data_IF_743697678451
#
_entry.id   IF_743697678451
#
_cell.length_a   1.000
_cell.length_b   1.000
_cell.length_c   1.000
_cell.angle_alpha   90.00
_cell.angle_beta   90.00
_cell.angle_gamma   90.00
#
_symmetry.space_group_name_H-M   'P 1'
#
loop_
_entity.id
_entity.type
_entity.pdbx_description
1 polymer ?
#
# COMPACT_ATOMS: atom_id res chain seq x y z
N UNK A 1 -13.63 -30.07 -21.37
CA UNK A 1 -14.46 -29.34 -21.90
C UNK A 1 -15.15 -29.48 -23.52
N UNK A 2 -16.52 -29.55 -22.71
CA UNK A 2 -17.40 -29.50 -24.20
C UNK A 2 -17.52 -27.83 -25.13
N UNK A 3 -17.36 -27.89 -26.56
CA UNK A 3 -17.36 -26.82 -26.75
C UNK A 3 -18.42 -25.73 -26.42
N UNK A 4 -18.93 -25.43 -25.91
CA UNK A 4 -20.16 -24.66 -25.50
C UNK A 4 -19.14 -23.82 -24.46
N UNK A 5 -18.08 -24.76 -23.28
CA UNK A 5 -17.84 -24.35 -22.22
C UNK A 5 -16.60 -23.47 -22.61
N UNK A 6 -16.18 -23.74 -23.61
CA UNK A 6 -14.54 -23.55 -24.35
C UNK A 6 -15.01 -21.79 -24.82
N UNK A 7 -16.27 -21.58 -25.70
CA UNK A 7 -16.50 -20.19 -26.00
C UNK A 7 -16.86 -19.35 -24.75
N UNK A 8 -17.73 -19.98 -23.99
CA UNK A 8 -17.68 -19.30 -22.86
C UNK A 8 -16.76 -18.60 -22.38
N UNK A 9 -15.72 -19.41 -21.60
CA UNK A 9 -14.19 -19.53 -21.24
C UNK A 9 -13.62 -18.10 -22.18
N UNK A 10 -13.26 -18.51 -23.61
CA UNK A 10 -12.58 -17.51 -24.08
C UNK A 10 -13.44 -15.80 -24.21
N UNK A 11 -15.03 -15.92 -24.22
CA UNK A 11 -15.45 -14.34 -24.26
C UNK A 11 -15.79 -13.84 -22.60
N UNK A 12 -15.12 -14.71 -21.53
CA UNK A 12 -15.36 -14.08 -20.15
C UNK A 12 -13.58 -13.48 -20.29
N UNK A 13 -12.76 -14.76 -21.00
CA UNK A 13 -11.81 -14.06 -20.63
C UNK A 13 -11.06 -12.72 -21.38
N UNK A 14 -11.51 -12.85 -22.70
CA UNK A 14 -11.51 -11.62 -23.30
C UNK A 14 -12.14 -10.34 -22.23
N UNK A 15 -13.01 -10.08 -22.06
CA UNK A 15 -14.02 -9.54 -21.28
C UNK A 15 -13.11 -8.92 -20.26
N UNK A 16 -12.60 -9.75 -18.96
CA UNK A 16 -12.08 -9.44 -17.82
C UNK A 16 -10.42 -8.72 -18.28
N UNK A 17 -9.91 -9.11 -19.24
CA UNK A 17 -8.29 -8.71 -20.06
C UNK A 17 -8.82 -7.39 -20.59
N UNK A 18 -9.97 -6.98 -21.19
CA UNK A 18 -10.04 -5.33 -21.82
C UNK A 18 -10.90 -4.74 -20.74
N UNK A 19 -11.23 -5.25 -19.48
CA UNK A 19 -11.63 -4.49 -18.13
C UNK A 19 -10.52 -4.10 -17.83
N UNK A 20 -9.14 -4.68 -17.66
CA UNK A 20 -8.69 -4.66 -16.61
C UNK A 20 -7.11 -3.37 -17.59
N UNK A 21 -7.29 -3.36 -19.07
CA UNK A 21 -7.10 -2.61 -19.90
C UNK A 21 -7.51 -1.39 -20.25
N UNK A 22 -8.96 -1.41 -20.12
CA UNK A 22 -9.64 0.41 -19.67
C UNK A 22 -9.02 0.76 -18.04
N UNK A 23 -9.44 -0.38 -17.16
CA UNK A 23 -8.61 0.60 -16.01
C UNK A 23 -7.45 0.87 -15.77
N UNK A 24 -6.20 0.42 -16.58
CA UNK A 24 -5.03 0.85 -16.69
C UNK A 24 -4.94 2.02 -17.65
N UNK A 25 -5.71 2.53 -18.51
CA UNK A 25 -5.73 3.55 -19.09
C UNK A 25 -6.37 4.43 -18.49
N UNK A 26 -6.99 4.07 -17.87
CA UNK A 26 -8.11 5.37 -17.58
C UNK A 26 -7.48 6.00 -16.19
N UNK A 27 -6.67 5.11 -15.49
CA UNK A 27 -5.47 5.63 -14.06
C UNK A 27 -4.49 6.66 -14.48
N UNK A 28 -3.93 6.10 -15.86
CA UNK A 28 -2.94 6.90 -16.64
C UNK A 28 -3.79 8.28 -16.62
N UNK A 29 -4.20 8.27 -17.59
CA UNK A 29 -5.08 9.16 -18.20
C UNK A 29 -5.16 10.41 -17.49
N UNK A 30 -5.98 9.77 -16.72
CA UNK A 30 -6.87 10.64 -15.49
C UNK A 30 -6.22 10.69 -13.83
N UNK A 31 -5.10 11.42 -13.95
CA UNK A 31 -4.43 11.60 -12.64
C UNK A 31 -5.47 11.59 -11.22
N UNK A 32 -6.65 12.58 -10.81
CA UNK A 32 -7.06 11.99 -9.83
C UNK A 32 -7.97 10.65 -10.05
N UNK A 33 -7.57 9.52 -10.76
CA UNK A 33 -8.11 7.97 -10.75
C UNK A 33 -7.09 6.93 -10.87
N UNK A 34 -6.00 7.46 -10.50
CA UNK A 34 -4.51 6.62 -10.12
C UNK A 34 -4.58 5.84 -9.32
N UNK A 35 -4.64 6.53 -8.23
CA UNK A 35 -5.17 5.72 -6.71
C UNK A 35 -6.02 4.60 -7.08
N UNK A 36 -7.76 4.81 -7.94
CA UNK A 36 -8.63 3.73 -7.95
C UNK A 36 -8.10 2.43 -8.78
N UNK A 37 -6.88 3.30 -9.74
CA UNK A 37 -6.65 1.97 -10.77
C UNK A 37 -5.49 1.43 -10.30
N UNK A 38 -4.74 1.36 -9.08
CA UNK A 38 -3.88 1.19 -8.54
C UNK A 38 -4.45 -0.02 -7.51
N UNK A 39 -5.66 0.26 -7.03
CA UNK A 39 -6.69 -0.72 -6.29
C UNK A 39 -7.56 -1.85 -7.13
N UNK A 40 -8.21 -1.43 -8.63
CA UNK A 40 -8.86 -1.40 -9.32
C UNK A 40 -7.95 -2.80 -10.38
N UNK A 41 -7.19 -2.28 -11.11
CA UNK A 41 -6.13 -3.39 -11.65
C UNK A 41 -6.12 -4.34 -11.46
N UNK A 42 -5.65 -5.03 -10.43
CA UNK A 42 -5.54 -6.45 -9.80
C UNK A 42 -6.86 -7.37 -10.17
N UNK A 43 -7.90 -6.47 -9.84
CA UNK A 43 -9.49 -7.49 -9.79
C UNK A 43 -9.66 -7.94 -10.86
N UNK A 44 -9.84 -8.22 -11.87
CA UNK A 44 -10.44 -8.44 -13.00
C UNK A 44 -9.41 -9.50 -13.76
N UNK A 45 -7.86 -9.27 -12.83
CA UNK A 45 -6.77 -10.51 -13.51
C UNK A 45 -7.10 -11.40 -11.74
N UNK A 46 -7.66 -11.21 -10.69
CA UNK A 46 -7.52 -12.26 -9.79
C UNK A 46 -9.43 -13.05 -10.15
N UNK A 47 -10.29 -12.16 -10.84
CA UNK A 47 -10.95 -12.79 -11.22
C UNK A 47 -10.74 -13.80 -12.53
N UNK A 48 -9.88 -13.64 -13.82
CA UNK A 48 -9.76 -14.83 -14.37
C UNK A 48 -8.74 -15.79 -13.79
N UNK A 49 -8.29 -15.45 -12.61
CA UNK A 49 -7.33 -16.45 -12.11
C UNK A 49 -8.37 -17.55 -11.59
N UNK A 50 -9.64 -17.06 -10.67
CA UNK A 50 -10.80 -17.53 -9.83
C UNK A 50 -11.60 -18.30 -10.91
N UNK A 51 -11.77 -18.02 -11.99
CA UNK A 51 -12.78 -18.64 -12.83
C UNK A 51 -12.30 -19.60 -14.19
N UNK A 52 -10.91 -19.26 -14.45
CA UNK A 52 -10.05 -20.19 -15.44
C UNK A 52 -8.84 -20.62 -14.52
N UNK A 53 -7.92 -19.95 -14.73
CA UNK A 53 -6.51 -20.49 -13.99
C UNK A 53 -5.71 -19.21 -14.23
N UNK A 54 -4.61 -19.42 -13.42
CA UNK A 54 -3.11 -19.01 -13.20
C UNK A 54 -2.76 -18.61 -14.11
N UNK A 55 -2.54 -19.54 -15.55
CA UNK A 55 -1.62 -19.47 -16.97
C UNK A 55 -2.93 -18.73 -17.83
N UNK A 56 -3.71 -18.15 -17.75
CA UNK A 56 -5.05 -17.61 -18.32
C UNK A 56 -5.14 -16.33 -17.79
N UNK A 57 -4.55 -16.13 -16.36
CA UNK A 57 -4.66 -14.83 -15.72
C UNK A 57 -3.57 -14.19 -16.25
N UNK A 58 -2.22 -15.44 -16.22
CA UNK A 58 -0.97 -14.76 -17.13
C UNK A 58 -1.19 -14.15 -18.19
N UNK A 59 -2.26 -14.75 -19.29
CA UNK A 59 -2.15 -14.72 -20.29
C UNK A 59 -2.99 -13.22 -20.49
N UNK A 60 -3.82 -12.87 -19.83
CA UNK A 60 -4.72 -11.89 -19.88
C UNK A 60 -4.13 -10.78 -19.93
N UNK A 61 -3.14 -11.22 -18.16
CA UNK A 61 -2.47 -9.85 -18.07
C UNK A 61 -0.97 -9.48 -19.31
N UNK A 62 -0.33 -10.81 -20.35
CA UNK A 62 0.30 -10.27 -20.84
C UNK A 62 -0.09 -9.81 -22.64
N UNK A 63 -2.09 -10.35 -22.25
CA UNK A 63 -2.27 -9.43 -23.47
C UNK A 63 -2.70 -8.15 -23.12
N UNK A 64 -3.40 -7.75 -21.87
CA UNK A 64 -2.97 -6.58 -21.53
C UNK A 64 -1.85 -5.58 -20.87
N UNK A 65 -0.79 -5.75 -21.39
CA UNK A 65 0.73 -5.55 -21.50
C UNK A 65 0.95 -4.89 -22.89
N UNK A 66 0.45 -5.75 -23.53
CA UNK A 66 0.31 -5.10 -25.17
C UNK A 66 -0.12 -4.13 -25.17
N UNK A 67 -1.22 -3.47 -25.43
CA UNK A 67 -2.43 -2.96 -25.03
C UNK A 67 -1.20 -1.11 -24.14
N UNK A 68 -1.22 -1.54 -23.31
CA UNK A 68 -0.63 -1.12 -22.10
C UNK A 68 0.59 -0.10 -22.18
N UNK A 69 1.67 -1.22 -23.24
CA UNK A 69 2.80 -0.75 -23.97
C UNK A 69 2.74 0.37 -24.89
N UNK A 70 1.45 0.07 -25.54
CA UNK A 70 1.79 1.10 -26.72
C UNK A 70 0.99 2.25 -26.45
N UNK A 71 0.21 2.55 -25.40
CA UNK A 71 -0.58 3.69 -24.87
C UNK A 71 0.30 3.98 -24.12
N UNK A 72 0.64 3.48 -23.00
CA UNK A 72 1.14 4.34 -21.62
C UNK A 72 2.59 4.57 -21.52
N UNK A 73 2.88 5.61 -21.08
CA UNK A 73 4.27 5.78 -20.59
C UNK A 73 5.42 4.25 -20.04
N UNK A 74 6.03 4.32 -20.81
CA UNK A 74 6.88 3.00 -20.23
C UNK A 74 7.42 2.82 -18.80
N UNK A 75 7.32 3.91 -18.19
CA UNK A 75 7.74 3.94 -16.29
C UNK A 75 5.98 3.33 -16.20
N UNK A 76 4.74 4.00 -16.28
CA UNK A 76 3.96 3.73 -15.68
C UNK A 76 3.17 2.34 -16.13
N UNK A 77 3.34 1.78 -17.47
CA UNK A 77 3.38 0.74 -18.26
C UNK A 77 3.87 -0.10 -17.29
N UNK A 78 5.16 -0.33 -16.84
CA UNK A 78 5.86 -1.28 -15.87
C UNK A 78 5.18 -1.22 -14.84
N UNK A 79 4.71 -0.38 -13.99
CA UNK A 79 4.08 -0.13 -12.89
C UNK A 79 2.83 -1.12 -12.48
N UNK A 80 2.26 -0.45 -13.80
CA UNK A 80 1.08 -0.96 -13.89
C UNK A 80 0.65 -3.13 -14.09
N UNK A 81 1.59 -3.46 -14.78
CA UNK A 81 2.30 -4.87 -15.54
C UNK A 81 2.73 -5.63 -14.48
N UNK A 82 3.57 -5.08 -13.58
CA UNK A 82 4.46 -5.98 -12.73
C UNK A 82 4.22 -5.59 -11.32
N UNK A 83 3.72 -4.43 -10.94
CA UNK A 83 3.17 -4.29 -9.85
C UNK A 83 1.78 -4.89 -9.25
N UNK A 84 1.23 -4.07 -10.27
CA UNK A 84 -0.55 -4.09 -9.97
C UNK A 84 -1.13 -5.64 -10.75
N UNK A 85 -0.22 -5.82 -12.14
CA UNK A 85 -0.94 -6.82 -12.66
C UNK A 85 -0.12 -8.17 -11.92
N UNK A 86 0.81 -8.10 -11.08
CA UNK A 86 1.36 -9.52 -11.00
C UNK A 86 1.22 -9.83 -9.42
N UNK A 87 0.43 -8.62 -9.07
CA UNK A 87 -0.32 -8.96 -7.31
C UNK A 87 -1.46 -9.32 -7.61
N UNK A 88 -2.58 -9.05 -8.95
CA UNK A 88 -3.39 -9.19 -9.64
C UNK A 88 -3.44 -10.82 -9.41
N UNK A 89 -2.63 -11.32 -10.06
CA UNK A 89 -2.25 -12.83 -10.14
C UNK A 89 -1.94 -13.83 -8.85
N UNK A 90 -1.10 -12.84 -7.76
CA UNK A 90 -0.65 -13.42 -6.43
C UNK A 90 -1.92 -13.72 -5.52
N UNK A 91 -2.92 -12.62 -5.67
CA UNK A 91 -4.17 -12.77 -4.82
C UNK A 91 -5.48 -13.72 -5.23
N UNK A 92 -5.41 -13.56 -6.85
CA UNK A 92 -6.04 -14.72 -7.42
C UNK A 92 -5.70 -16.45 -7.29
N UNK A 93 -4.85 -16.68 -7.20
CA UNK A 93 -3.89 -17.85 -6.45
C UNK A 93 -3.98 -18.17 -5.04
N UNK A 94 -3.83 -16.92 -4.22
CA UNK A 94 -4.25 -17.63 -3.48
C UNK A 94 -5.99 -17.74 -2.38
N UNK A 95 -6.46 -16.70 -2.74
CA UNK A 95 -7.88 -17.18 -3.07
C UNK A 95 -8.45 -18.30 -3.92
N UNK A 96 -8.03 -18.49 -4.52
CA UNK A 96 -8.16 -20.13 -5.52
C UNK A 96 -7.95 -21.13 -4.48
N UNK A 97 -6.52 -21.11 -3.91
CA UNK A 97 -6.24 -22.18 -2.74
C UNK A 97 -6.95 -22.09 -1.66
N UNK A 98 -8.00 -21.36 -1.09
CA UNK A 98 -7.92 -21.08 -0.26
C UNK A 98 -7.45 -20.96 1.30
N UNK A 99 -6.17 -20.21 1.14
CA UNK A 99 -5.62 -19.51 1.63
C UNK A 99 -6.17 -18.94 2.99
N UNK A 100 -5.79 -18.88 4.28
CA UNK A 100 -6.34 -18.19 5.51
C UNK A 100 -6.58 -16.46 4.73
N UNK A 101 -7.31 -15.68 5.73
CA UNK A 101 -7.42 -14.24 5.34
C UNK A 101 -6.09 -13.69 5.89
N UNK A 102 -5.46 -13.74 6.73
CA UNK A 102 -4.50 -14.01 7.61
C UNK A 102 -3.87 -13.87 6.33
N UNK A 103 -3.26 -15.11 6.20
CA UNK A 103 -2.15 -15.71 5.59
C UNK A 103 -2.12 -14.79 3.64
N UNK A 104 -3.12 -14.49 3.38
CA UNK A 104 -3.58 -13.92 2.04
C UNK A 104 -3.12 -12.68 2.28
N UNK A 105 -3.30 -11.69 3.10
CA UNK A 105 -3.23 -10.20 3.57
C UNK A 105 -1.30 -10.24 3.63
N UNK A 106 -0.54 -10.97 4.63
CA UNK A 106 0.41 -11.13 4.51
C UNK A 106 1.38 -11.33 3.41
N UNK A 107 1.11 -12.21 2.68
CA UNK A 107 1.50 -12.56 1.63
C UNK A 107 1.30 -10.98 0.93
N UNK A 108 -0.16 -10.96 0.32
CA UNK A 108 0.05 -10.15 -0.79
C UNK A 108 0.44 -8.47 -0.72
N UNK A 109 0.63 -7.84 1.18
CA UNK A 109 1.56 -7.12 1.60
C UNK A 109 2.66 -7.03 1.41
N UNK A 110 3.60 -7.88 1.28
CA UNK A 110 5.05 -8.83 1.57
C UNK A 110 5.14 -8.68 -0.54
N UNK A 111 4.00 -9.33 -0.95
CA UNK A 111 4.66 -9.54 -2.60
C UNK A 111 4.05 -8.03 -3.08
N UNK A 112 3.17 -7.30 -2.65
CA UNK A 112 3.56 -5.87 -3.18
C UNK A 112 4.75 -5.13 -2.96
N UNK A 113 4.95 -5.01 -1.43
CA UNK A 113 6.82 -4.31 -1.81
C UNK A 113 7.50 -4.92 -2.62
N UNK A 114 7.68 -6.30 -2.64
CA UNK A 114 8.70 -6.86 -3.90
C UNK A 114 8.23 -6.55 -5.07
N UNK A 115 6.91 -6.46 -5.56
CA UNK A 115 6.78 -6.57 -7.12
C UNK A 115 6.79 -4.44 -7.12
N UNK A 116 6.68 -4.23 -6.22
CA UNK A 116 6.84 -2.20 -6.35
C UNK A 116 8.39 -2.12 -6.70
N UNK A 117 9.21 -3.04 -5.53
CA UNK A 117 10.87 -2.57 -5.86
C UNK A 117 11.44 -3.13 -7.18
N UNK A 118 10.57 -4.25 -7.78
CA UNK A 118 10.72 -5.06 -9.07
C UNK A 118 10.44 -4.45 -10.54
N UNK A 119 9.33 -3.47 -9.61
CA UNK A 119 8.85 -2.68 -11.14
C UNK A 119 9.78 -1.31 -10.79
N UNK A 120 10.52 -0.99 -9.72
CA UNK A 120 11.20 0.43 -9.74
C UNK A 120 12.86 -0.02 -10.41
N UNK A 121 12.85 -1.41 -9.87
CA UNK A 121 14.08 -1.64 -10.99
C UNK A 121 14.14 -1.95 -12.29
N UNK A 122 13.12 -2.27 -12.72
CA UNK A 122 12.56 -2.44 -14.21
C UNK A 122 12.75 -1.23 -14.61
N UNK A 123 11.84 -0.43 -13.97
CA UNK A 123 12.01 1.11 -14.83
C UNK A 123 13.57 1.81 -14.95
N UNK A 124 14.05 2.03 -13.83
CA UNK A 124 15.71 2.44 -13.79
C UNK A 124 16.36 1.60 -15.29
N UNK A 125 16.11 0.22 -15.44
CA UNK A 125 16.47 -0.29 -16.21
C UNK A 125 16.34 -0.08 -17.31
N UNK A 126 15.11 0.48 -17.75
CA UNK A 126 14.80 0.50 -19.24
C UNK A 126 14.77 1.67 -19.51
N UNK A 127 14.86 3.19 -18.52
CA UNK A 127 14.81 4.26 -18.84
C UNK A 127 16.21 5.02 -18.57
N UNK A 128 16.98 4.46 -17.27
CA UNK A 128 18.19 4.84 -16.90
C UNK A 128 17.62 5.87 -15.84
N UNK A 129 16.54 6.12 -15.64
CA UNK A 129 16.17 7.43 -14.33
C UNK A 129 15.37 6.64 -13.01
N UNK A 130 16.34 6.94 -12.19
CA UNK A 130 15.93 6.79 -10.92
C UNK A 130 14.64 7.08 -10.29
N UNK A 131 13.40 6.01 -9.73
CA UNK A 131 12.37 6.41 -9.77
C UNK A 131 12.16 6.89 -8.72
N UNK A 132 13.20 7.11 -7.97
CA UNK A 132 13.41 7.52 -6.30
C UNK A 132 14.40 9.01 -5.83
N UNK A 133 14.50 10.21 -7.44
CA UNK A 133 14.96 10.76 -7.21
C UNK A 133 13.99 12.18 -8.29
N UNK A 134 13.77 13.15 -7.77
CA UNK A 134 12.81 13.95 -8.45
C UNK A 134 13.54 14.24 -9.74
N UNK A 135 13.46 14.32 -10.92
CA UNK A 135 13.52 15.26 -12.24
C UNK A 135 13.62 16.42 -12.19
N UNK A 136 13.93 17.37 -12.94
CA UNK A 136 13.50 18.72 -13.41
C UNK A 136 11.81 19.48 -13.32
N UNK A 137 11.11 18.47 -13.75
CA UNK A 137 9.74 18.44 -14.12
C UNK A 137 8.76 18.19 -12.86
N UNK A 138 9.38 16.94 -11.80
CA UNK A 138 8.88 17.26 -10.47
C UNK A 138 9.69 18.09 -9.34
N UNK A 139 10.76 18.47 -9.55
CA UNK A 139 10.87 19.93 -8.70
C UNK A 139 10.19 21.29 -8.84
N UNK A 140 9.95 21.70 -10.20
CA UNK A 140 9.57 22.23 -10.76
C UNK A 140 7.92 22.35 -10.31
N UNK A 141 7.26 21.17 -10.05
CA UNK A 141 5.52 21.20 -10.07
C UNK A 141 5.77 21.06 -8.37
N UNK A 142 6.65 20.75 -7.92
CA UNK A 142 6.77 20.98 -6.05
C UNK A 142 6.78 22.17 -6.00
N UNK A 143 7.72 23.01 -6.75
CA UNK A 143 7.59 24.04 -6.35
C UNK A 143 6.92 25.44 -6.88
N UNK A 144 5.68 24.99 -7.52
CA UNK A 144 4.51 25.52 -7.99
C UNK A 144 3.62 25.56 -6.81
N UNK A 145 3.34 24.52 -6.72
CA UNK A 145 2.57 23.70 -5.23
C UNK A 145 2.91 24.51 -4.28
N UNK A 146 4.38 25.15 -3.49
CA UNK A 146 4.75 25.33 -2.72
C UNK A 146 4.34 26.95 -3.13
N UNK A 147 4.73 27.72 -4.08
CA UNK A 147 4.27 29.14 -4.25
C UNK A 147 2.75 29.15 -4.16
N UNK A 148 2.00 28.37 -4.47
CA UNK A 148 0.40 28.66 -3.95
C UNK A 148 0.02 28.54 -2.78
N UNK A 149 1.15 27.66 -2.02
CA UNK A 149 0.64 27.29 -0.72
C UNK A 149 1.39 28.47 0.67
N UNK A 150 1.78 29.34 -0.13
CA UNK A 150 2.49 30.63 0.19
C UNK A 150 1.95 31.87 -0.05
N UNK A 151 1.25 31.70 -1.07
CA UNK A 151 0.09 32.66 -1.21
C UNK A 151 -1.31 33.01 -1.07
N UNK A 152 -1.71 31.29 -0.84
CA UNK A 152 -3.44 31.54 -0.42
C UNK A 152 -3.00 30.11 0.71
N UNK A 153 -2.46 29.46 1.03
CA UNK A 153 -2.64 28.17 1.99
C UNK A 153 -1.62 28.07 3.14
N UNK A 154 -1.38 27.00 3.50
CA UNK A 154 -1.48 26.57 4.87
C UNK A 154 0.08 27.27 5.45
N UNK A 155 0.72 27.65 4.03
CA UNK A 155 2.06 28.42 4.37
C UNK A 155 2.35 29.54 4.47
N UNK A 156 1.14 30.31 3.86
CA UNK A 156 1.21 31.98 4.19
C UNK A 156 1.74 33.00 5.14
N UNK A 157 1.99 32.16 6.57
CA UNK A 157 2.32 33.10 6.91
C UNK A 157 3.88 33.05 7.24
N UNK A 158 5.02 32.35 6.47
CA UNK A 158 6.34 32.18 6.17
C UNK A 158 6.66 33.35 5.60
N UNK A 159 7.82 34.27 6.16
CA UNK A 159 8.34 35.14 5.82
C UNK A 159 9.31 35.27 4.04
N UNK A 160 9.02 36.39 3.58
CA UNK A 160 9.49 35.98 1.89
C UNK A 160 11.29 35.45 1.80
N UNK A 161 12.11 36.11 3.05
CA UNK A 161 13.39 35.78 3.35
C UNK A 161 13.57 34.58 3.51
N UNK A 162 12.68 33.73 3.94
CA UNK A 162 12.70 32.12 4.38
C UNK A 162 12.07 31.34 3.20
N UNK A 163 11.38 31.63 2.32
CA UNK A 163 10.02 31.00 1.40
C UNK A 163 11.57 29.74 0.52
N UNK A 164 12.66 30.61 -0.16
CA UNK A 164 13.30 29.68 -0.91
C UNK A 164 14.67 28.50 0.31
N UNK A 165 14.68 28.77 1.48
CA UNK A 165 14.85 27.90 2.34
C UNK A 165 14.23 26.72 2.64
N UNK A 166 13.15 27.14 3.31
CA UNK A 166 11.62 26.15 3.77
C UNK A 166 11.54 25.49 2.41
N UNK A 167 11.29 26.19 0.95
CA UNK A 167 11.06 25.53 0.14
C UNK A 167 12.11 23.95 -0.33
N UNK A 168 13.71 24.62 -0.48
CA UNK A 168 14.64 23.55 -0.60
C UNK A 168 14.64 22.35 0.64
N UNK A 169 14.06 22.76 1.75
CA UNK A 169 14.02 21.75 2.45
C UNK A 169 12.82 20.59 2.69
N UNK A 170 11.64 21.36 2.12
CA UNK A 170 10.79 20.52 2.05
C UNK A 170 11.06 19.96 0.51
N UNK A 171 11.20 20.16 -0.67
CA UNK A 171 11.98 19.55 -1.90
C UNK A 171 12.77 17.93 -1.52
N UNK A 172 13.68 18.39 -0.37
CA UNK A 172 14.87 17.19 0.17
C UNK A 172 14.37 16.34 0.91
N UNK A 173 13.08 17.08 1.30
CA UNK A 173 12.25 16.15 2.40
C UNK A 173 11.62 14.51 1.55
N UNK A 174 10.67 15.58 1.14
CA UNK A 174 9.74 15.02 0.06
C UNK A 174 10.76 13.62 -0.87
N UNK A 175 11.94 14.03 -1.62
CA UNK A 175 12.76 13.09 -2.09
C UNK A 175 13.42 12.48 -1.22
N UNK A 176 13.76 12.47 -0.21
CA UNK A 176 14.10 11.38 1.17
C UNK A 176 12.97 10.18 1.27
N UNK A 177 11.65 10.86 1.18
CA UNK A 177 10.89 9.62 1.69
C UNK A 177 10.15 8.96 0.40
N UNK A 178 10.81 9.44 -0.75
CA UNK A 178 9.70 8.84 -1.73
C UNK A 178 9.98 7.21 -1.84
N UNK A 179 11.18 6.45 -1.55
CA UNK A 179 10.95 5.07 -1.18
C UNK A 179 10.33 4.55 -0.62
N UNK A 180 10.12 5.17 0.77
CA UNK A 180 9.34 4.82 2.00
C UNK A 180 7.72 4.81 1.79
N UNK A 181 7.70 5.82 1.08
CA UNK A 181 6.51 6.61 0.80
C UNK A 181 5.78 5.38 -0.51
N UNK A 182 6.81 4.77 -1.22
CA UNK A 182 6.23 4.16 -2.34
C UNK A 182 5.94 2.68 -1.98
N UNK A 183 6.62 1.90 -0.81
CA UNK A 183 6.76 1.09 0.15
C UNK A 183 5.21 0.84 0.56
N UNK A 184 4.75 2.02 1.13
CA UNK A 184 3.57 2.65 2.05
C UNK A 184 2.57 2.37 0.93
N UNK A 185 2.63 3.20 0.00
CA UNK A 185 1.62 2.77 -1.45
C UNK A 185 0.84 1.69 -1.79
N UNK A 186 2.06 0.95 -1.99
CA UNK A 186 1.98 0.10 -2.33
C UNK A 186 1.32 -1.62 -1.56
N UNK A 187 1.77 -0.68 -0.31
CA UNK A 187 1.18 -1.80 0.56
C UNK A 187 -0.44 -1.56 1.10
N UNK A 188 -0.70 -0.47 1.00
CA UNK A 188 -1.70 0.54 1.24
C UNK A 188 -3.06 -0.15 0.13
N UNK A 189 -2.26 0.47 -0.97
CA UNK A 189 -3.29 -0.72 -2.24
C UNK A 189 -3.38 -1.78 -2.24
N UNK A 190 -2.60 -2.54 -1.65
CA UNK A 190 -2.90 -4.38 -1.80
C UNK A 190 -3.69 -4.55 -0.45
N UNK A 191 -3.97 -3.96 0.33
CA UNK A 191 -4.50 -4.12 2.10
C UNK A 191 -6.01 -3.83 0.81
N UNK A 192 -6.32 -2.44 0.32
CA UNK A 192 -7.75 -1.96 -0.06
C UNK A 192 -7.94 -2.96 -1.28
N UNK A 193 -6.86 -3.70 -2.07
CA UNK A 193 -7.46 -4.98 -3.36
C UNK A 193 -7.88 -5.87 -2.69
N UNK A 194 -7.55 -6.66 -1.48
CA UNK A 194 -7.46 -7.75 -0.53
C UNK A 194 -9.40 -7.41 -0.52
N UNK A 195 -9.45 -6.01 0.45
CA UNK A 195 -10.81 -6.13 0.69
C UNK A 195 -12.05 -6.03 -0.46
N UNK A 196 -11.93 -5.28 -1.36
CA UNK A 196 -12.46 -5.18 -2.45
C UNK A 196 -12.78 -6.31 -3.21
N UNK A 197 -11.40 -7.28 -3.47
CA UNK A 197 -11.38 -8.72 -4.63
C UNK A 197 -12.50 -8.90 -3.55
N UNK A 198 -12.39 -9.23 -1.97
CA UNK A 198 -12.82 -10.20 -1.56
C UNK A 198 -14.12 -9.90 -1.25
N UNK A 199 -14.94 -8.31 -1.65
CA UNK A 199 -16.28 -7.90 -1.98
C UNK A 199 -16.50 -9.08 -3.06
N UNK A 200 -16.14 -8.02 -3.75
CA UNK A 200 -16.26 -8.59 -5.19
C UNK A 200 -17.11 -10.36 -5.29
N UNK A 201 -15.60 -11.18 -4.80
CA UNK A 201 -15.64 -12.74 -4.97
C UNK A 201 -16.70 -13.15 -3.90
N UNK A 202 -17.27 -12.68 -2.88
CA UNK A 202 -18.51 -12.93 -2.18
C UNK A 202 -19.77 -12.74 -3.40
N UNK A 203 -19.69 -11.34 -3.65
CA UNK A 203 -20.90 -11.14 -4.40
C UNK A 203 -21.41 -11.85 -5.93
N UNK A 204 -20.02 -11.99 -6.09
CA UNK A 204 -20.29 -13.46 -7.30
C UNK A 204 -20.28 -14.90 -7.06
N UNK A 205 -20.55 -15.20 -5.72
CA UNK A 205 -20.90 -16.34 -5.01
C UNK A 205 -19.66 -17.55 -4.55
N UNK A 206 -18.57 -16.74 -4.80
CA UNK A 206 -17.59 -17.89 -4.16
C UNK A 206 -17.43 -17.72 -2.80
N UNK A 207 -17.09 -19.40 -1.68
CA UNK A 207 -16.65 -19.25 -0.86
C UNK A 207 -15.51 -18.99 -0.62
N UNK A 208 -15.31 -18.26 0.10
CA UNK A 208 -13.95 -17.33 0.86
C UNK A 208 -13.77 -18.10 2.51
N UNK A 209 -12.56 -17.95 2.60
CA UNK A 209 -11.79 -18.35 4.44
C UNK A 209 -12.91 -17.24 4.94
N UNK A 210 -13.07 -17.36 6.41
CA UNK A 210 -13.44 -16.40 7.23
C UNK A 210 -12.94 -15.48 7.48
N UNK A 211 -13.31 -13.80 7.14
CA UNK A 211 -12.59 -12.33 7.04
C UNK A 211 -11.38 -12.03 8.43
N UNK A 212 -10.51 -11.53 8.00
CA UNK A 212 -9.30 -11.06 8.76
C UNK A 212 -10.01 -10.32 9.78
N UNK A 213 -10.18 -10.62 11.08
CA UNK A 213 -10.66 -9.36 11.91
C UNK A 213 -9.24 -8.34 12.14
N UNK A 214 -9.94 -6.62 11.68
CA UNK A 214 -9.31 -5.78 11.51
C UNK A 214 -8.59 -5.70 13.41
N UNK A 215 -9.61 -5.69 14.45
CA UNK A 215 -8.93 -6.00 15.64
C UNK A 215 -8.37 -6.61 16.06
N UNK A 216 -8.01 -7.23 15.72
CA UNK A 216 -6.98 -9.05 15.79
C UNK A 216 -5.73 -9.03 15.10
N UNK A 217 -5.50 -8.01 14.29
CA UNK A 217 -4.03 -7.86 13.56
C UNK A 217 -3.25 -7.55 14.68
N UNK A 218 -1.66 -8.32 14.77
CA UNK A 218 -0.98 -7.98 15.39
C UNK A 218 0.48 -8.34 14.48
N UNK A 219 1.46 -7.64 14.98
CA UNK A 219 2.81 -8.16 14.97
C UNK A 219 3.79 -8.94 15.88
N UNK A 220 4.45 -9.97 15.53
CA UNK A 220 5.47 -10.20 16.75
C UNK A 220 6.23 -9.73 17.54
N UNK A 221 6.81 -9.50 18.70
CA UNK A 221 7.37 -9.38 19.66
C UNK A 221 8.67 -8.73 18.91
N UNK A 222 9.54 -9.79 18.10
CA UNK A 222 10.86 -9.24 17.32
C UNK A 222 10.52 -8.07 16.13
N UNK A 223 9.50 -7.25 15.77
CA UNK A 223 8.58 -6.30 15.10
C UNK A 223 9.75 -5.08 15.54
N UNK A 224 10.25 -5.20 16.59
CA UNK A 224 10.76 -4.03 17.72
C UNK A 224 12.17 -3.87 17.13
N UNK A 225 12.56 -5.05 16.57
CA UNK A 225 14.26 -4.88 15.87
C UNK A 225 14.53 -4.29 14.61
N UNK A 226 12.95 -3.80 13.91
CA UNK A 226 13.11 -3.16 12.69
C UNK A 226 13.45 -1.80 13.33
N UNK A 227 12.35 -1.25 14.28
CA UNK A 227 12.76 -0.10 15.24
C UNK A 227 13.89 0.29 15.29
N UNK A 228 14.76 -0.74 15.98
CA UNK A 228 15.80 -0.55 16.58
C UNK A 228 16.77 -0.23 15.66
N UNK A 229 17.17 -0.97 14.61
CA UNK A 229 17.52 -0.88 13.54
C UNK A 229 17.52 0.44 12.58
N UNK A 230 16.35 1.07 12.32
CA UNK A 230 16.14 2.06 11.83
C UNK A 230 16.53 3.29 12.37
N UNK A 231 16.30 3.52 13.97
CA UNK A 231 17.12 4.21 14.88
C UNK A 231 18.74 4.01 14.91
N UNK A 232 19.42 2.71 14.90
CA UNK A 232 20.57 2.71 14.83
C UNK A 232 21.24 3.11 13.29
N UNK A 233 20.73 2.99 12.30
CA UNK A 233 21.49 3.16 10.77
C UNK A 233 20.94 4.89 10.65
N UNK A 234 20.11 5.58 11.43
CA UNK A 234 19.67 7.09 11.59
C UNK A 234 21.13 7.46 11.93
N UNK A 235 21.47 7.52 13.52
CA UNK A 235 22.40 7.66 14.46
C UNK A 235 23.60 7.61 13.67
N UNK A 236 23.85 6.20 13.40
CA UNK A 236 24.97 5.84 12.49
C UNK A 236 25.61 6.53 11.51
N UNK A 237 24.77 6.72 10.47
CA UNK A 237 24.67 7.65 9.27
C UNK A 237 25.18 9.36 9.29
N UNK A 238 24.27 9.90 10.50
CA UNK A 238 24.30 11.10 10.67
C UNK A 238 25.74 11.40 12.03
N UNK A 239 25.87 10.67 12.48
CA UNK A 239 27.32 10.57 13.57
C UNK A 239 28.53 10.27 12.59
N UNK A 240 28.63 9.21 12.15
CA UNK A 240 29.81 8.68 11.13
C UNK A 240 29.46 9.17 9.57
N UNK A 241 28.96 9.85 9.49
CA UNK A 241 29.10 10.52 8.09
C UNK A 241 28.98 9.46 7.14
N UNK A 242 27.87 9.05 7.37
CA UNK A 242 26.97 7.85 6.47
C UNK A 242 25.92 7.91 5.61
N UNK A 243 26.19 8.53 4.89
CA UNK A 243 24.14 9.00 4.26
C UNK A 243 23.63 8.04 3.74
N UNK A 244 24.15 6.75 3.09
CA UNK A 244 23.22 6.13 2.87
C UNK A 244 22.69 5.24 4.10
N UNK A 245 23.17 5.34 5.32
CA UNK A 245 23.01 4.45 6.21
C UNK A 245 21.99 5.54 6.64
N UNK A 246 21.83 6.76 6.99
CA UNK A 246 20.83 7.41 7.46
C UNK A 246 19.86 7.51 6.33
N UNK A 247 19.77 7.57 5.72
CA UNK A 247 18.70 7.60 4.38
C UNK A 247 17.73 6.00 4.33
N UNK A 248 17.99 5.28 4.36
CA UNK A 248 18.12 3.51 4.67
C UNK A 248 17.03 3.83 6.32
N UNK A 249 18.06 3.96 7.37
CA UNK A 249 17.18 3.97 8.85
C UNK A 249 16.15 5.01 8.75
N UNK A 250 16.10 6.41 8.29
CA UNK A 250 15.15 7.11 8.09
C UNK A 250 13.79 6.62 7.57
N UNK A 251 13.85 5.94 5.92
CA UNK A 251 13.04 5.07 5.29
C UNK A 251 12.16 4.06 6.07
N UNK A 252 13.01 3.69 7.03
CA UNK A 252 12.69 2.37 7.75
C UNK A 252 11.88 3.14 8.78
N UNK A 253 12.06 3.89 9.31
CA UNK A 253 11.49 4.58 10.39
C UNK A 253 9.64 4.98 10.16
N UNK A 254 10.25 5.45 8.89
CA UNK A 254 9.05 5.93 8.02
C UNK A 254 8.30 5.10 7.82
N UNK A 255 8.12 4.00 7.29
CA UNK A 255 7.05 2.28 7.18
C UNK A 255 6.97 2.26 8.27
N UNK A 256 7.82 2.03 9.14
CA UNK A 256 7.24 1.32 10.28
C UNK A 256 6.50 2.44 11.14
N UNK A 257 6.56 4.12 11.05
CA UNK A 257 5.36 4.79 11.66
C UNK A 257 4.01 4.45 11.20
N UNK A 258 3.81 4.35 9.70
CA UNK A 258 2.77 4.04 9.37
C UNK A 258 2.18 2.45 9.62
N UNK A 259 2.53 1.97 9.88
CA UNK A 259 2.97 0.03 10.02
C UNK A 259 2.13 -0.26 11.82
N UNK A 260 2.73 1.11 12.53
CA UNK A 260 3.01 1.29 13.86
C UNK A 260 1.53 1.85 14.33
N UNK A 261 1.31 2.65 13.27
CA UNK A 261 -0.24 3.46 13.26
C UNK A 261 -1.18 2.92 13.17
N UNK A 262 -1.28 1.73 12.08
CA UNK A 262 -2.49 1.24 11.57
C UNK A 262 -2.48 0.02 13.03
N UNK A 263 -1.70 -0.82 13.08
CA UNK A 263 -1.69 -1.19 14.39
C UNK A 263 -2.32 -1.19 15.61
N UNK A 264 -1.99 0.36 15.98
CA UNK A 264 -2.51 1.19 16.66
C UNK A 264 -3.99 1.74 16.78
N UNK A 265 -4.42 1.73 15.96
CA UNK A 265 -5.63 1.67 15.18
C UNK A 265 -6.53 0.55 15.49
N UNK A 266 -6.07 -0.63 15.21
CA UNK A 266 -6.52 -1.95 15.55
C UNK A 266 -6.50 -2.18 17.11
N UNK A 267 -5.24 -1.76 17.71
CA UNK A 267 -5.46 -1.77 19.30
C UNK A 267 -6.72 -0.74 19.50
N UNK A 268 -6.75 0.50 19.38
CA UNK A 268 -8.16 1.56 19.55
C UNK A 268 -9.53 0.56 19.16
N UNK A 269 -9.35 0.22 18.09
CA UNK A 269 -10.49 -0.35 17.73
C UNK A 269 -11.34 -1.85 18.42
N UNK A 270 -10.27 -2.41 18.83
CA UNK A 270 -10.58 -3.66 19.65
C UNK A 270 -10.89 -2.96 21.09
N UNK A 271 -10.16 -2.00 21.76
CA UNK A 271 -10.86 -1.79 22.77
C UNK A 271 -12.50 -0.93 23.11
N UNK A 272 -12.64 -0.52 21.79
CA UNK A 272 -13.69 0.36 21.55
C UNK A 272 -14.72 -0.68 21.48
N UNK A 273 -14.64 -2.00 20.85
CA UNK A 273 -15.86 -2.67 20.98
C UNK A 273 -15.65 -3.13 22.63
N UNK A 274 -15.10 -3.57 22.76
CA UNK A 274 -14.79 -3.88 24.20
C UNK A 274 -15.74 -3.24 25.33
N UNK A 275 -15.39 -1.62 25.53
CA UNK A 275 -16.12 -0.72 25.91
C UNK A 275 -17.09 -0.71 26.25
N UNK A 276 -18.27 -1.02 26.95
CA UNK A 276 -19.62 -1.01 26.99
C UNK A 276 -20.01 0.44 27.29
N UNK A 277 -19.82 1.24 26.02
CA UNK A 277 -20.24 2.86 26.18
C UNK A 277 -21.77 2.99 26.18
N UNK A 278 -22.25 3.81 26.02
CA UNK A 278 -23.42 4.24 24.87
C UNK A 278 -22.77 5.07 24.00
N UNK A 279 -23.57 4.54 22.65
CA UNK A 279 -23.26 4.94 21.33
C UNK A 279 -23.02 6.21 20.97
N UNK A 280 -23.63 7.85 21.97
CA UNK A 280 -23.03 8.79 21.74
C UNK A 280 -22.25 9.26 22.50
N UNK A 281 -21.82 8.49 23.57
CA UNK A 281 -20.42 8.91 24.14
C UNK A 281 -19.16 8.38 23.62
N UNK A 282 -19.22 7.36 23.14
CA UNK A 282 -18.62 6.30 21.71
C UNK A 282 -18.04 7.60 20.51
N UNK A 283 -19.10 8.10 20.21
CA UNK A 283 -18.93 9.57 19.19
C UNK A 283 -17.95 10.33 19.66
N UNK A 284 -18.61 10.74 20.61
CA UNK A 284 -17.74 11.92 21.57
C UNK A 284 -16.51 11.92 21.36
N UNK A 285 -16.04 10.80 21.92
CA UNK A 285 -14.61 10.19 21.95
C UNK A 285 -13.87 10.63 20.39
N UNK A 286 -14.40 9.99 19.75
CA UNK A 286 -14.30 9.83 18.32
C UNK A 286 -14.01 10.83 17.50
N UNK A 287 -14.90 11.92 17.96
CA UNK A 287 -15.08 13.34 17.34
C UNK A 287 -13.98 14.47 17.83
N UNK A 288 -13.38 14.04 19.35
CA UNK A 288 -12.16 14.30 20.00
C UNK A 288 -10.93 13.94 19.64
N UNK A 289 -11.09 12.68 19.21
CA UNK A 289 -9.91 12.83 18.50
C UNK A 289 -9.52 12.61 17.54
N UNK A 290 -10.45 13.10 16.46
CA UNK A 290 -10.38 13.95 15.07
C UNK A 290 -10.35 15.26 15.70
N UNK A 291 -10.77 16.20 16.51
CA UNK A 291 -10.07 17.64 16.28
C UNK A 291 -8.83 17.59 17.24
N UNK A 292 -8.42 16.77 18.02
CA UNK A 292 -7.15 16.60 18.36
C UNK A 292 -6.11 15.74 18.06
N UNK A 293 -6.36 15.53 16.65
CA UNK A 293 -5.64 14.58 15.95
C UNK A 293 -3.88 14.02 16.04
N UNK A 294 -3.30 15.23 16.09
CA UNK A 294 -1.80 15.11 16.40
C UNK A 294 -1.53 14.73 17.66
N UNK A 295 -2.10 14.32 19.02
CA UNK A 295 -2.24 14.00 20.19
C UNK A 295 -3.02 12.53 19.79
N UNK A 296 -3.76 12.32 19.40
CA UNK A 296 -4.78 11.05 18.84
C UNK A 296 -3.76 9.96 18.00
N UNK A 297 -3.12 10.85 17.15
CA UNK A 297 -2.24 9.70 16.03
C UNK A 297 -0.91 9.61 17.61
N UNK A 298 -0.19 10.28 17.90
CA UNK A 298 0.89 9.98 18.96
C UNK A 298 0.70 8.74 19.70
N UNK A 299 -1.18 8.88 20.48
CA UNK A 299 -1.23 7.78 21.44
C UNK A 299 -1.43 6.56 20.41
N UNK A 300 -2.22 6.64 19.33
CA UNK A 300 -2.87 5.30 18.85
C UNK A 300 -1.08 4.94 18.68
N UNK A 301 -0.37 5.62 17.62
CA UNK A 301 1.26 5.25 17.71
C UNK A 301 1.88 4.14 19.14
N UNK A 302 2.04 5.06 19.76
CA UNK A 302 2.19 4.36 21.25
C UNK A 302 1.18 3.08 21.47
N UNK A 303 0.60 3.06 20.95
CA UNK A 303 -0.70 1.77 21.56
C UNK A 303 0.22 0.99 20.53
N UNK A 304 0.33 1.00 19.05
CA UNK A 304 0.95 0.08 18.49
C UNK A 304 2.12 -0.19 18.24
N UNK A 305 3.36 0.66 19.17
CA UNK A 305 4.70 0.02 19.07
C UNK A 305 4.11 -0.71 20.35
N UNK A 306 3.69 -0.47 21.51
CA UNK A 306 3.60 -1.49 23.22
C UNK A 306 3.24 -2.69 22.59
N UNK A 307 1.68 -2.66 21.66
CA UNK A 307 1.35 -3.86 21.65
C UNK A 307 1.83 -5.26 21.45
N UNK A 308 2.47 -5.11 20.27
CA UNK A 308 3.84 -6.43 19.99
C UNK A 308 4.33 -6.98 21.22
N UNK A 309 4.53 -5.85 22.12
CA UNK A 309 5.80 -5.96 23.23
C UNK A 309 4.97 -6.68 24.43
N UNK A 310 3.74 -5.95 25.13
CA UNK A 310 2.78 -6.44 25.71
C UNK A 310 2.24 -7.18 26.08
N UNK A 311 1.50 -7.35 24.54
CA UNK A 311 0.09 -7.74 24.28
C UNK A 311 -1.24 -7.41 25.34
N UNK A 312 -1.36 -6.19 24.65
CA UNK A 312 -2.17 -5.13 26.27
C UNK A 312 -3.80 -6.10 25.23
N UNK A 313 -4.02 -6.45 24.39
CA UNK A 313 -4.99 -7.26 24.04
C UNK A 313 -5.28 -8.52 24.34
N UNK A 314 -4.00 -9.30 25.29
CA UNK A 314 -4.43 -10.66 25.40
C UNK A 314 -4.61 -11.56 24.20
N UNK A 315 -4.25 -11.48 23.49
CA UNK A 315 -4.58 -12.21 22.16
C UNK A 315 -3.62 -13.57 22.20
N UNK A 316 -4.35 -14.62 21.83
CA UNK A 316 -3.47 -16.07 21.87
C UNK A 316 -2.16 -16.20 20.90
N UNK A 317 -0.68 -16.20 21.50
CA UNK A 317 0.54 -16.43 21.04
C UNK A 317 0.84 -16.17 19.58
N UNK A 318 1.12 -16.29 18.46
CA UNK A 318 1.08 -16.64 17.34
C UNK A 318 1.99 -18.09 17.57
N UNK A 319 2.42 -18.71 18.60
CA UNK A 319 3.13 -19.99 18.92
C UNK A 319 2.07 -20.97 19.01
N UNK A 320 1.06 -20.73 19.98
CA UNK A 320 -0.15 -21.16 20.51
C UNK A 320 -1.22 -21.62 19.08
N UNK A 321 -0.64 -20.76 17.90
CA UNK A 321 -1.90 -21.43 16.76
C UNK A 321 -1.17 -22.77 15.72
N UNK A 322 0.24 -22.73 15.92
CA UNK A 322 0.72 -23.41 14.84
C UNK A 322 1.06 -24.72 15.57
N UNK A 323 1.05 -25.03 16.82
CA UNK A 323 1.03 -26.11 17.47
C UNK A 323 2.57 -27.11 17.57
N UNK A 324 3.22 -26.03 17.53
CA UNK A 324 5.03 -26.47 18.37
C UNK A 324 4.80 -26.52 20.10
#
# INVERSE_FOLDING_TARGET
MKPGDKTRALAEWGLLTALAVVIGLAGVFLPPLYFFTAVLFPVPLILLVMKLDSCYGLAGLAAAAVFLIIFVPAPAAVVLIVQYGLLGILYGILFKNRVSSGATVSAGLLGACVLALAAACLVYALTGENPFVFDEENVRAAEQWLAENYGAGALKNVPPELQGDFSKKIISFMELFIPGQFVITSAFAAAVTYFLARAVLIRLGFSLPPALAFSRITLPWYSIYGLIAGLGLTLAGDQFSVPAAARAGKNILFVLFYVYLVLGVSVAAYFYRLVSLPGPVKVIFLLMALIYLPFAAALVLALGVTDPLVNLRRLPSLKDRDGL
#
